data_IF_284228634668
#
_entry.id   IF_284228634668
#
_cell.length_a   1.000
_cell.length_b   1.000
_cell.length_c   1.000
_cell.angle_alpha   90.00
_cell.angle_beta   90.00
_cell.angle_gamma   90.00
#
_symmetry.space_group_name_H-M   'P 1'
#
loop_
_entity.id
_entity.type
_entity.pdbx_description
1 polymer ?
#
# COMPACT_ATOMS: atom_id res chain seq x y z
N UNK A 1 4.35 -64.10 -21.38
CA UNK A 1 3.96 -63.07 -22.47
C UNK A 1 3.30 -62.04 -22.41
N UNK A 2 4.07 -61.19 -23.11
CA UNK A 2 3.27 -59.43 -23.39
C UNK A 2 2.55 -59.01 -23.40
N UNK A 3 1.39 -57.99 -22.39
CA UNK A 3 0.50 -57.25 -22.67
C UNK A 3 1.04 -55.44 -22.30
N UNK A 4 1.60 -54.57 -22.82
CA UNK A 4 1.84 -53.63 -22.82
C UNK A 4 0.70 -53.08 -23.10
N UNK A 5 0.35 -52.44 -21.79
CA UNK A 5 -0.69 -51.37 -22.42
C UNK A 5 -0.52 -50.14 -22.38
N UNK A 6 -1.48 -49.37 -23.87
CA UNK A 6 -0.57 -47.91 -24.31
C UNK A 6 -1.45 -47.08 -23.27
N UNK A 7 -0.56 -46.22 -22.68
CA UNK A 7 -0.85 -45.10 -21.48
C UNK A 7 -0.87 -43.86 -22.80
N UNK A 8 -2.18 -43.69 -23.25
CA UNK A 8 -2.43 -42.31 -23.83
C UNK A 8 -1.88 -41.35 -23.40
N UNK A 9 -1.03 -40.48 -23.27
CA UNK A 9 -0.53 -38.93 -22.56
C UNK A 9 -1.42 -37.83 -23.67
N UNK A 10 -2.52 -37.74 -22.40
CA UNK A 10 -3.45 -36.92 -23.15
C UNK A 10 -2.87 -35.34 -22.47
N UNK A 11 -2.50 -34.57 -23.88
CA UNK A 11 -2.09 -32.99 -24.42
C UNK A 11 -2.74 -32.67 -23.26
N UNK A 12 -2.06 -31.80 -22.59
CA UNK A 12 -2.11 -30.97 -22.00
C UNK A 12 -1.64 -29.48 -23.23
N UNK A 13 -3.00 -29.56 -23.79
CA UNK A 13 -2.83 -28.10 -25.04
C UNK A 13 -3.02 -26.74 -23.71
N UNK A 14 -1.77 -26.33 -24.08
CA UNK A 14 -1.12 -24.69 -23.47
C UNK A 14 -2.35 -24.01 -24.10
N UNK A 15 -3.54 -23.44 -23.88
CA UNK A 15 -4.13 -22.52 -23.83
C UNK A 15 -3.61 -21.61 -23.33
N UNK A 16 -2.65 -21.27 -24.86
CA UNK A 16 -1.42 -20.00 -24.60
C UNK A 16 -2.80 -18.87 -25.46
N UNK A 17 -3.57 -18.19 -24.58
CA UNK A 17 -4.29 -17.05 -25.29
C UNK A 17 -3.17 -16.26 -25.94
N UNK A 18 -3.14 -16.11 -26.89
CA UNK A 18 -2.62 -14.93 -27.51
C UNK A 18 -3.16 -13.43 -27.39
N UNK A 19 -2.61 -13.47 -26.29
CA UNK A 19 -2.84 -11.47 -26.02
C UNK A 19 -2.23 -11.36 -26.87
N UNK A 20 -2.77 -9.86 -27.66
CA UNK A 20 -1.75 -8.74 -28.36
C UNK A 20 -0.70 -8.42 -27.46
N UNK A 21 0.37 -8.22 -28.75
CA UNK A 21 1.51 -8.19 -27.84
C UNK A 21 1.30 -6.50 -27.40
N UNK A 22 1.48 -6.79 -25.92
CA UNK A 22 1.56 -5.97 -24.47
C UNK A 22 3.00 -5.35 -24.81
N UNK A 23 2.89 -3.86 -24.47
CA UNK A 23 3.87 -2.90 -24.85
C UNK A 23 5.40 -3.36 -24.26
N UNK A 24 6.47 -3.91 -24.99
CA UNK A 24 7.65 -4.69 -24.30
C UNK A 24 8.31 -3.77 -23.71
N UNK A 25 8.50 -3.59 -22.49
CA UNK A 25 9.31 -2.73 -22.08
C UNK A 25 10.78 -2.88 -22.25
N UNK A 26 12.03 -2.37 -22.65
CA UNK A 26 13.13 -2.62 -22.69
C UNK A 26 14.33 -2.73 -21.58
N UNK A 27 13.29 -1.67 -20.28
CA UNK A 27 14.34 -1.42 -19.10
C UNK A 27 13.10 -1.27 -18.25
N UNK A 28 14.03 -1.34 -16.68
CA UNK A 28 13.40 -1.42 -15.65
C UNK A 28 12.71 -0.05 -15.38
N UNK A 29 13.57 1.20 -15.87
CA UNK A 29 12.90 2.49 -15.82
C UNK A 29 11.69 2.68 -16.90
N UNK A 30 11.30 1.58 -17.66
CA UNK A 30 10.20 1.41 -18.88
C UNK A 30 9.42 1.55 -18.26
N UNK A 31 9.33 0.33 -17.67
CA UNK A 31 8.52 0.04 -16.75
C UNK A 31 7.74 0.27 -15.36
N UNK A 32 8.53 1.26 -15.09
CA UNK A 32 8.08 1.77 -13.53
C UNK A 32 7.67 2.67 -14.49
N UNK A 33 7.92 3.64 -15.77
CA UNK A 33 7.05 4.49 -15.69
C UNK A 33 6.11 4.42 -16.59
N UNK A 34 5.50 3.22 -17.02
CA UNK A 34 3.90 2.13 -17.32
C UNK A 34 3.69 2.24 -15.82
N UNK A 35 4.39 1.97 -14.63
CA UNK A 35 3.26 1.77 -13.81
C UNK A 35 2.78 3.27 -13.15
N UNK A 36 3.62 4.44 -12.87
CA UNK A 36 3.11 5.83 -13.14
C UNK A 36 1.88 6.32 -13.76
N UNK A 37 2.27 5.79 -15.18
CA UNK A 37 0.99 6.44 -16.29
C UNK A 37 0.03 5.56 -15.22
N UNK A 38 -0.49 4.07 -15.67
CA UNK A 38 -1.06 3.53 -15.07
C UNK A 38 -1.88 4.31 -13.13
N UNK A 39 -0.84 4.43 -12.57
CA UNK A 39 -1.52 4.88 -11.35
C UNK A 39 -1.56 6.61 -11.06
N UNK A 40 -1.57 7.12 -12.73
CA UNK A 40 -1.67 8.23 -12.14
C UNK A 40 -2.95 9.21 -11.23
N UNK A 41 -3.91 8.78 -11.15
CA UNK A 41 -4.60 8.81 -9.84
C UNK A 41 -4.41 9.12 -8.88
N UNK A 42 -3.15 7.99 -8.33
CA UNK A 42 -2.78 7.87 -7.15
C UNK A 42 -1.80 8.81 -6.84
N UNK A 43 -0.61 9.01 -7.42
CA UNK A 43 -0.21 9.78 -7.51
C UNK A 43 0.28 10.79 -8.74
N UNK A 44 0.43 11.86 -8.38
CA UNK A 44 -0.14 12.97 -9.80
C UNK A 44 1.38 13.23 -9.91
N UNK A 45 1.21 13.33 -11.61
CA UNK A 45 2.83 13.88 -11.91
C UNK A 45 2.50 14.96 -13.05
N UNK A 46 3.70 15.81 -12.94
CA UNK A 46 4.23 17.12 -13.65
C UNK A 46 3.31 17.42 -14.53
N UNK A 47 2.49 16.45 -15.26
CA UNK A 47 1.55 16.86 -16.37
C UNK A 47 0.09 16.47 -16.28
N UNK A 48 -0.65 16.24 -14.80
CA UNK A 48 -1.72 16.04 -14.62
C UNK A 48 -2.76 16.73 -15.04
N UNK A 49 -2.87 18.32 -15.42
CA UNK A 49 -4.19 19.02 -15.98
C UNK A 49 -4.48 18.55 -17.51
N UNK A 50 -3.53 18.28 -18.01
CA UNK A 50 -3.38 17.85 -19.54
C UNK A 50 -3.73 16.29 -19.71
N UNK A 51 -4.01 15.62 -19.17
CA UNK A 51 -4.43 14.31 -19.27
C UNK A 51 -5.86 13.62 -18.92
N UNK A 52 -6.28 12.88 -19.78
CA UNK A 52 -7.73 12.36 -19.18
C UNK A 52 -7.19 11.50 -18.57
N UNK A 53 -8.27 10.61 -17.84
CA UNK A 53 -8.58 9.73 -17.19
C UNK A 53 -9.10 8.81 -17.69
N UNK A 54 -8.33 7.29 -17.92
CA UNK A 54 -9.32 6.39 -18.72
C UNK A 54 -9.39 5.24 -17.54
N UNK A 55 -10.59 4.55 -18.42
CA UNK A 55 -11.49 2.83 -17.58
C UNK A 55 -9.59 2.09 -17.30
N UNK A 56 -8.60 2.10 -17.23
CA UNK A 56 -7.50 1.35 -17.24
C UNK A 56 -6.90 1.87 -15.81
N UNK A 57 -7.12 3.60 -15.62
CA UNK A 57 -6.94 4.06 -14.64
C UNK A 57 -7.73 4.33 -13.06
N UNK A 58 -8.80 3.45 -13.39
CA UNK A 58 -9.57 2.96 -12.50
C UNK A 58 -8.89 2.00 -11.27
N UNK A 59 -8.15 2.80 -10.18
CA UNK A 59 -7.59 1.44 -9.92
C UNK A 59 -8.34 0.29 -8.82
N UNK A 60 -7.25 -0.46 -8.98
CA UNK A 60 -8.26 -1.82 -9.26
C UNK A 60 -9.66 -2.18 -9.89
N UNK A 61 -9.35 -1.90 -11.16
CA UNK A 61 -10.74 -2.41 -12.17
C UNK A 61 -10.37 -3.89 -12.53
N UNK A 62 -10.74 -4.33 -13.61
CA UNK A 62 -10.41 -5.79 -14.05
C UNK A 62 -8.92 -4.70 -15.31
N UNK A 63 -9.66 -4.26 -15.87
CA UNK A 63 -8.82 -3.36 -16.93
C UNK A 63 -7.04 -2.31 -15.99
N UNK A 64 -7.02 -2.32 -14.95
CA UNK A 64 -5.70 -1.64 -13.82
C UNK A 64 -5.29 -3.14 -13.31
N UNK A 65 -5.94 -4.32 -13.11
CA UNK A 65 -5.53 -5.25 -12.95
C UNK A 65 -4.54 -6.10 -13.74
N UNK A 66 -5.53 -6.12 -14.80
CA UNK A 66 -4.25 -6.96 -16.30
C UNK A 66 -3.39 -6.22 -16.46
N UNK A 67 -3.28 -4.77 -16.50
CA UNK A 67 -1.93 -3.81 -17.13
C UNK A 67 -1.11 -4.22 -16.17
N UNK A 68 -1.43 -3.82 -15.07
CA UNK A 68 -0.41 -4.27 -13.51
C UNK A 68 0.02 -5.35 -13.30
N UNK A 69 -0.33 -6.56 -13.78
CA UNK A 69 -0.31 -7.98 -13.69
C UNK A 69 0.42 -8.36 -15.19
N UNK A 70 0.43 -7.50 -16.27
CA UNK A 70 1.56 -7.47 -17.23
C UNK A 70 2.55 -7.24 -17.17
N UNK A 71 2.37 -5.54 -16.55
CA UNK A 71 4.04 -5.38 -16.54
C UNK A 71 4.54 -6.09 -15.27
N UNK A 72 4.34 -6.67 -14.39
CA UNK A 72 4.86 -7.09 -13.68
C UNK A 72 5.79 -8.57 -14.36
N UNK A 73 4.88 -9.45 -14.94
CA UNK A 73 5.00 -10.81 -15.77
C UNK A 73 6.46 -10.09 -16.98
N UNK A 74 6.60 -8.57 -17.37
CA UNK A 74 7.58 -8.43 -18.08
C UNK A 74 8.36 -8.26 -17.63
N UNK A 75 8.56 -7.64 -16.26
CA UNK A 75 9.17 -7.37 -15.05
C UNK A 75 10.34 -8.73 -15.24
N UNK A 76 9.50 -9.94 -14.40
CA UNK A 76 9.96 -10.82 -13.92
C UNK A 76 11.14 -11.75 -15.25
N UNK A 77 10.13 -11.18 -16.64
CA UNK A 77 11.39 -11.36 -17.70
C UNK A 77 12.91 -10.82 -17.84
N UNK A 78 12.80 -9.85 -17.48
CA UNK A 78 14.14 -9.20 -17.18
C UNK A 78 15.21 -9.29 -16.53
N UNK A 79 16.36 -8.61 -16.91
CA UNK A 79 18.04 -8.98 -16.04
C UNK A 79 17.90 -7.56 -15.06
N UNK A 80 17.37 -8.24 -14.00
CA UNK A 80 16.96 -6.76 -12.58
C UNK A 80 18.16 -7.21 -11.87
N UNK A 81 18.63 -6.29 -11.15
CA UNK A 81 19.39 -6.27 -9.44
C UNK A 81 18.71 -6.94 -8.71
N UNK A 82 19.14 -7.81 -8.16
CA UNK A 82 19.10 -8.42 -6.78
C UNK A 82 17.69 -7.99 -5.51
N UNK A 83 17.71 -6.49 -5.63
CA UNK A 83 16.98 -5.50 -4.98
C UNK A 83 15.74 -5.66 -5.91
N UNK A 84 15.97 -5.58 -6.88
CA UNK A 84 14.82 -5.16 -7.79
C UNK A 84 13.87 -6.69 -8.12
N UNK A 85 14.52 -7.82 -8.05
CA UNK A 85 14.03 -9.02 -7.93
C UNK A 85 13.25 -9.50 -6.90
N UNK A 86 13.76 -8.96 -5.58
CA UNK A 86 13.36 -9.07 -3.99
C UNK A 86 11.43 -7.95 -4.43
N UNK A 87 11.87 -6.64 -5.26
CA UNK A 87 10.53 -5.88 -5.33
C UNK A 87 9.76 -6.55 -5.95
N UNK A 88 10.03 -6.87 -7.11
CA UNK A 88 9.10 -7.49 -8.13
C UNK A 88 8.22 -8.77 -7.52
N UNK A 89 9.38 -9.69 -7.22
CA UNK A 89 8.13 -10.88 -6.27
C UNK A 89 7.41 -10.08 -5.25
N UNK A 90 7.72 -9.65 -4.26
CA UNK A 90 6.75 -8.96 -3.34
C UNK A 90 5.86 -8.05 -4.01
N UNK A 91 5.71 -7.53 -5.03
CA UNK A 91 4.63 -7.16 -5.82
C UNK A 91 3.57 -8.03 -6.36
N UNK A 92 4.07 -8.77 -7.13
CA UNK A 92 3.39 -9.96 -7.62
C UNK A 92 3.05 -10.89 -6.33
N UNK A 93 2.97 -11.03 -5.27
CA UNK A 93 2.72 -11.78 -4.32
C UNK A 93 1.60 -10.63 -3.86
N UNK A 94 1.86 -9.60 -3.75
CA UNK A 94 0.87 -8.53 -3.59
C UNK A 94 -0.95 -8.32 -4.17
N UNK A 95 -0.40 -8.80 -5.27
CA UNK A 95 -1.76 -8.68 -6.24
C UNK A 95 -2.84 -10.09 -5.97
N UNK A 96 -2.77 -10.72 -4.91
CA UNK A 96 -3.28 -11.75 -4.55
C UNK A 96 -4.11 -11.45 -3.33
N UNK A 97 -3.54 -10.63 -2.57
CA UNK A 97 -4.26 -9.86 -1.43
C UNK A 97 -5.53 -9.37 -1.41
N UNK A 98 -6.00 -9.06 -0.52
CA UNK A 98 -7.82 -8.49 -0.56
C UNK A 98 -7.72 -6.72 -0.27
N UNK A 99 -6.87 -6.28 -0.79
CA UNK A 99 -6.48 -4.67 -1.35
C UNK A 99 -7.27 -4.46 -2.36
N UNK A 100 -7.57 -5.33 -3.42
CA UNK A 100 -8.59 -5.53 -4.57
C UNK A 100 -9.94 -5.13 -4.51
N UNK A 101 -10.44 -5.41 -3.08
CA UNK A 101 -11.66 -5.32 -2.66
C UNK A 101 -11.93 -3.74 -2.24
N UNK A 102 -11.05 -3.03 -1.89
CA UNK A 102 -10.93 -1.94 -1.94
C UNK A 102 -10.32 -0.75 -2.70
N UNK A 103 -11.48 -0.31 -3.42
CA UNK A 103 -10.33 0.30 -4.88
C UNK A 103 -9.67 1.69 -4.24
N UNK A 104 -10.68 2.57 -2.89
CA UNK A 104 -10.09 3.41 -3.06
C UNK A 104 -8.84 3.09 -1.50
N UNK A 105 -7.76 3.81 -1.85
CA UNK A 105 -6.27 3.42 -1.02
C UNK A 105 -6.48 4.68 0.06
N UNK A 106 -6.56 4.49 1.32
CA UNK A 106 -6.98 5.32 2.59
C UNK A 106 -5.59 6.35 2.39
N UNK A 107 -4.75 5.76 2.05
CA UNK A 107 -3.83 6.81 1.75
C UNK A 107 -3.57 7.83 1.10
N UNK A 108 -4.84 8.13 -0.20
CA UNK A 108 -4.94 9.12 -1.22
C UNK A 108 -6.62 9.74 -1.36
N UNK A 109 -6.52 10.94 -1.14
CA UNK A 109 -8.21 11.29 -1.95
C UNK A 109 -7.59 11.37 -3.41
N UNK A 110 -8.84 10.47 -3.71
CA UNK A 110 -8.44 9.82 -5.44
C UNK A 110 -9.90 11.33 -5.70
N UNK A 111 -10.47 11.46 -5.22
CA UNK A 111 -12.06 12.45 -5.53
C UNK A 111 -10.93 14.18 -5.93
N UNK A 112 -10.03 14.47 -4.93
CA UNK A 112 -9.17 15.38 -4.93
C UNK A 112 -8.43 15.42 -6.38
N UNK A 113 -7.71 14.59 -6.77
CA UNK A 113 -6.55 13.86 -7.66
C UNK A 113 -7.41 13.98 -9.28
N UNK A 114 -8.35 13.39 -9.28
CA UNK A 114 -9.58 13.29 -10.34
C UNK A 114 -9.92 14.44 -10.66
N UNK A 115 -10.02 15.41 -9.95
CA UNK A 115 -10.76 16.72 -10.16
C UNK A 115 -9.11 17.59 -10.40
N UNK A 116 -8.62 17.24 -10.47
CA UNK A 116 -7.60 18.25 -10.96
C UNK A 116 -6.74 17.64 -12.64
N UNK A 117 -7.49 16.87 -12.91
CA UNK A 117 -7.31 16.28 -14.43
C UNK A 117 -8.40 17.52 -15.18
N UNK A 118 -7.76 16.89 -16.68
CA UNK A 118 -8.84 17.98 -17.45
C UNK A 118 -10.10 17.55 -17.31
N UNK A 119 -11.30 18.34 -17.48
CA UNK A 119 -12.58 18.28 -16.88
C UNK A 119 -13.57 18.24 -17.70
N UNK A 120 -12.74 17.22 -18.92
CA UNK A 120 -13.75 16.81 -20.29
C UNK A 120 -14.62 15.92 -19.42
N UNK A 121 -15.92 15.34 -20.84
CA UNK A 121 -17.29 14.94 -20.68
C UNK A 121 -16.32 13.77 -19.87
N UNK A 122 -15.34 13.17 -20.06
CA UNK A 122 -14.93 11.26 -20.54
C UNK A 122 -14.33 11.73 -18.62
N UNK A 123 -13.75 12.34 -18.32
CA UNK A 123 -12.90 12.65 -16.94
C UNK A 123 -14.03 12.42 -16.24
N UNK A 124 -15.54 13.68 -15.96
CA UNK A 124 -16.92 13.45 -15.39
C UNK A 124 -17.26 11.86 -15.47
N UNK A 125 -17.40 11.89 -16.37
CA UNK A 125 -17.99 9.97 -16.54
C UNK A 125 -17.18 8.88 -15.35
N UNK A 126 -15.69 8.96 -16.12
CA UNK A 126 -15.01 8.12 -15.01
C UNK A 126 -14.45 8.37 -13.52
N UNK A 127 -15.09 9.65 -13.26
CA UNK A 127 -15.01 9.64 -11.76
C UNK A 127 -15.99 9.31 -11.48
N UNK A 128 -17.09 9.24 -11.80
CA UNK A 128 -18.75 8.80 -11.25
C UNK A 128 -18.34 7.28 -11.54
N UNK A 129 -18.01 6.51 -13.04
CA UNK A 129 -17.94 5.02 -12.92
C UNK A 129 -17.04 4.39 -11.98
N UNK A 130 -15.82 5.06 -11.58
CA UNK A 130 -15.12 5.02 -9.93
C UNK A 130 -15.63 5.21 -9.07
N UNK A 131 -16.39 6.16 -8.67
CA UNK A 131 -17.52 6.10 -7.46
C UNK A 131 -18.34 4.69 -7.10
N UNK A 132 -18.94 4.84 -8.58
CA UNK A 132 -19.99 3.33 -8.12
C UNK A 132 -19.22 2.09 -8.46
N UNK A 133 -18.41 2.14 -8.67
CA UNK A 133 -17.13 0.86 -8.53
C UNK A 133 -16.91 0.38 -7.18
N UNK A 134 -16.65 1.67 -6.50
CA UNK A 134 -16.29 1.67 -5.04
C UNK A 134 -16.84 0.65 -4.24
N UNK A 135 -18.34 1.85 -4.85
CA UNK A 135 -19.49 1.30 -3.92
C UNK A 135 -19.78 -0.20 -4.01
N UNK A 136 -19.89 -0.62 -5.51
CA UNK A 136 -20.22 -1.95 -5.65
C UNK A 136 -18.57 -2.91 -5.28
N UNK A 137 -17.68 -2.78 -5.18
CA UNK A 137 -16.36 -3.64 -4.73
C UNK A 137 -16.45 -3.65 -2.58
N UNK A 138 -17.35 -2.74 -1.83
CA UNK A 138 -17.25 -2.55 -0.60
C UNK A 138 -18.56 -3.64 -0.19
N UNK A 139 -19.68 -3.31 -1.64
CA UNK A 139 -20.87 -4.24 -1.21
C UNK A 139 -20.71 -5.90 -1.32
N UNK A 140 -19.46 -5.75 -2.22
CA UNK A 140 -18.73 -7.37 -2.12
C UNK A 140 -17.86 -7.63 -1.48
N UNK A 141 -17.23 -6.78 -1.08
CA UNK A 141 -16.36 -7.18 0.47
C UNK A 141 -16.93 -7.64 1.41
N UNK A 142 -18.60 -7.06 1.59
CA UNK A 142 -18.72 -7.01 2.76
C UNK A 142 -19.25 -8.81 2.86
N UNK A 143 -19.81 -9.15 1.68
CA UNK A 143 -19.91 -10.37 1.56
C UNK A 143 -19.35 -11.16 1.41
N UNK A 144 -17.72 -11.03 1.74
CA UNK A 144 -16.71 -11.89 2.07
C UNK A 144 -15.88 -11.30 3.38
N UNK A 145 -16.81 -10.68 4.80
CA UNK A 145 -16.49 -10.48 5.65
C UNK A 145 -15.53 -9.71 5.70
N UNK A 146 -15.14 -9.12 3.97
CA UNK A 146 -13.92 -7.93 4.41
C UNK A 146 -14.61 -6.54 4.72
N UNK A 147 -14.31 -5.48 5.45
CA UNK A 147 -14.47 -4.25 5.79
C UNK A 147 -12.99 -3.58 6.22
N UNK A 148 -13.71 -2.01 5.55
CA UNK A 148 -12.87 -0.59 6.18
C UNK A 148 -12.81 -0.99 7.65
N UNK A 149 -11.40 -0.76 8.00
CA UNK A 149 -11.23 -0.10 9.31
C UNK A 149 -11.65 0.91 9.59
N UNK A 150 -12.01 1.48 11.16
CA UNK A 150 -11.95 3.38 11.38
C UNK A 150 -11.21 3.45 11.14
N UNK A 151 -9.87 3.64 10.68
CA UNK A 151 -8.92 4.78 10.48
C UNK A 151 -9.27 5.03 8.98
N UNK A 152 -9.16 3.85 8.28
CA UNK A 152 -9.66 4.15 6.34
C UNK A 152 -10.90 4.54 6.42
N UNK A 153 -12.20 3.78 7.09
CA UNK A 153 -13.51 4.58 6.53
C UNK A 153 -13.48 6.34 7.17
N UNK A 154 -12.86 6.48 8.01
CA UNK A 154 -13.16 8.04 8.60
C UNK A 154 -12.25 8.62 7.54
N UNK A 155 -10.58 8.59 7.28
CA UNK A 155 -10.52 9.52 6.37
C UNK A 155 -11.19 9.28 4.79
N UNK A 156 -11.70 8.01 4.82
CA UNK A 156 -12.68 8.13 3.25
C UNK A 156 -13.77 8.84 3.48
N UNK A 157 -14.56 9.22 4.41
CA UNK A 157 -15.47 9.79 4.86
C UNK A 157 -15.25 11.88 4.88
N UNK A 158 -14.00 11.52 5.32
CA UNK A 158 -13.28 13.25 5.43
C UNK A 158 -12.86 13.68 3.66
N UNK A 159 -12.64 12.74 3.35
CA UNK A 159 -12.39 12.62 1.48
C UNK A 159 -13.49 13.27 0.48
N UNK A 160 -14.17 12.49 0.86
CA UNK A 160 -15.88 12.55 0.25
C UNK A 160 -16.50 13.96 0.85
N UNK A 161 -16.61 14.30 2.22
CA UNK A 161 -17.13 15.71 2.91
C UNK A 161 -16.59 16.60 1.92
N UNK A 162 -14.85 16.51 2.01
CA UNK A 162 -14.21 17.54 1.38
C UNK A 162 -14.84 17.97 -0.19
N UNK A 163 -14.60 16.73 -0.48
CA UNK A 163 -15.57 16.70 -2.17
C UNK A 163 -16.68 17.00 -2.34
N UNK A 164 -17.67 17.68 -1.20
CA UNK A 164 -18.87 17.65 -1.07
C UNK A 164 -19.34 19.16 -1.37
N UNK A 165 -17.88 20.02 -0.40
CA UNK A 165 -17.69 21.39 -0.31
C UNK A 165 -17.56 21.92 -0.84
N UNK A 166 -16.17 20.92 -1.71
CA UNK A 166 -15.38 21.98 -2.96
C UNK A 166 -16.68 22.71 -3.70
N UNK A 167 -16.78 23.79 -4.35
CA UNK A 167 -17.54 24.56 -5.19
C UNK A 167 -17.04 24.49 -6.80
N UNK A 168 -16.19 23.73 -6.47
CA UNK A 168 -15.76 23.12 -8.05
C UNK A 168 -16.36 21.88 -8.47
N UNK A 169 -16.71 21.34 -7.69
CA UNK A 169 -17.14 20.09 -7.40
C UNK A 169 -19.28 20.19 -8.02
N UNK A 170 -19.41 20.07 -9.13
CA UNK A 170 -21.15 20.50 -9.49
C UNK A 170 -21.68 19.16 -9.89
N UNK A 171 -23.36 19.48 -10.77
CA UNK A 171 -24.10 19.14 -11.76
C UNK A 171 -23.83 17.44 -11.05
N UNK A 172 -23.69 16.54 -12.11
CA UNK A 172 -23.64 15.03 -11.96
C UNK A 172 -22.53 14.19 -11.11
N UNK A 173 -21.57 15.08 -10.88
CA UNK A 173 -20.62 14.37 -9.66
C UNK A 173 -21.42 14.51 -8.55
N UNK A 174 -21.27 15.71 -8.46
CA UNK A 174 -21.45 16.24 -7.08
C UNK A 174 -22.65 15.04 -6.40
N UNK A 175 -23.94 15.04 -7.13
CA UNK A 175 -24.96 14.37 -7.03
C UNK A 175 -24.87 12.97 -6.08
N UNK A 176 -23.63 12.03 -7.08
CA UNK A 176 -22.77 10.71 -7.18
C UNK A 176 -22.07 11.09 -5.44
N UNK A 177 -21.36 11.94 -5.66
CA UNK A 177 -20.10 11.78 -3.82
C UNK A 177 -21.22 12.06 -3.18
N UNK A 178 -22.23 13.05 -3.41
CA UNK A 178 -23.90 13.03 -1.98
C UNK A 178 -24.54 11.18 -2.21
N UNK A 179 -24.40 10.84 -3.07
CA UNK A 179 -25.18 9.17 -3.12
C UNK A 179 -24.46 8.15 -2.10
N UNK A 180 -23.14 8.69 -2.45
CA UNK A 180 -21.79 7.69 -2.02
C UNK A 180 -21.85 7.60 -0.47
N UNK A 181 -21.47 9.11 -0.12
CA UNK A 181 -21.86 9.79 1.48
C UNK A 181 -22.83 8.97 2.18
N UNK A 182 -24.16 9.16 1.25
CA UNK A 182 -25.44 8.34 2.56
C UNK A 182 -24.91 6.75 2.29
N UNK A 183 -24.61 6.64 1.12
CA UNK A 183 -24.00 4.92 1.61
C UNK A 183 -23.10 4.91 2.55
N UNK A 184 -21.71 5.17 2.61
CA UNK A 184 -21.16 5.26 3.85
C UNK A 184 -21.50 5.43 5.42
N UNK A 185 -22.79 6.37 5.31
CA UNK A 185 -23.06 6.81 6.53
C UNK A 185 -23.39 5.21 7.20
N UNK A 186 -24.26 4.55 6.44
CA UNK A 186 -24.78 2.99 6.47
C UNK A 186 -23.96 1.93 6.88
N UNK A 187 -22.12 2.45 6.72
CA UNK A 187 -20.89 1.61 6.65
C UNK A 187 -20.87 1.17 7.86
N UNK A 188 -20.51 0.07 8.57
CA UNK A 188 -19.85 -0.52 9.69
C UNK A 188 -18.12 -1.03 9.66
N UNK A 189 -17.79 -0.41 9.80
CA UNK A 189 -16.03 -0.63 9.48
C UNK A 189 -15.48 -1.79 10.81
N UNK A 190 -14.47 -2.16 10.70
CA UNK A 190 -14.61 -3.72 11.50
C UNK A 190 -13.62 -3.04 13.15
N UNK A 191 -13.69 -3.65 14.00
CA UNK A 191 -13.14 -3.01 15.37
C UNK A 191 -11.50 -3.37 15.13
N UNK A 192 -10.73 -4.43 14.50
CA UNK A 192 -9.65 -4.90 14.05
C UNK A 192 -9.08 -3.80 13.65
N UNK A 193 -8.00 -2.99 14.07
CA UNK A 193 -7.31 -1.80 12.86
C UNK A 193 -6.13 -2.38 11.86
N UNK A 194 -5.66 -3.70 12.79
CA UNK A 194 -4.80 -4.65 11.82
C UNK A 194 -5.05 -5.13 10.70
N UNK A 195 -4.06 -6.08 10.21
CA UNK A 195 -4.18 -6.78 8.72
C UNK A 195 -4.78 -8.53 9.27
N UNK A 196 -4.37 -8.79 10.40
CA UNK A 196 -5.02 -10.00 10.97
C UNK A 196 -6.28 -9.94 10.68
N UNK A 197 -6.77 -8.45 10.75
CA UNK A 197 -8.10 -8.96 10.95
C UNK A 197 -8.92 -8.56 9.52
N UNK A 198 -8.40 -9.20 8.66
CA UNK A 198 -8.60 -9.68 7.08
C UNK A 198 -8.55 -10.76 6.99
N UNK A 199 -9.35 -11.52 5.77
CA UNK A 199 -9.21 -12.83 5.59
C UNK A 199 -7.87 -13.04 4.35
N UNK A 200 -6.72 -13.56 4.68
CA UNK A 200 -5.38 -13.89 4.26
C UNK A 200 -4.65 -12.54 4.81
N UNK A 201 -4.84 -12.08 5.56
CA UNK A 201 -4.37 -10.87 6.28
C UNK A 201 -2.69 -11.16 7.26
N UNK A 202 -2.70 -11.94 7.62
CA UNK A 202 -1.53 -12.75 8.35
C UNK A 202 -0.40 -12.95 7.27
N UNK A 203 -0.86 -13.71 6.12
CA UNK A 203 -0.13 -14.08 5.25
C UNK A 203 0.26 -12.60 4.76
N UNK A 204 -0.49 -11.55 4.45
CA UNK A 204 -0.24 -10.25 3.71
C UNK A 204 0.91 -9.84 4.42
N UNK A 205 1.01 -9.60 5.94
CA UNK A 205 1.21 -9.04 6.69
C UNK A 205 2.78 -9.91 6.83
N UNK A 206 3.07 -11.30 6.94
CA UNK A 206 4.03 -12.08 6.40
C UNK A 206 4.79 -11.35 5.28
N UNK A 207 4.21 -11.25 4.39
CA UNK A 207 4.91 -11.01 3.01
C UNK A 207 5.51 -9.47 3.07
N UNK A 208 4.52 -8.45 3.76
CA UNK A 208 5.71 -7.09 4.16
C UNK A 208 6.69 -7.14 4.70
N UNK A 209 6.72 -8.15 5.95
CA UNK A 209 7.71 -8.09 6.62
C UNK A 209 8.78 -9.13 6.12
N UNK A 210 8.51 -9.54 5.40
CA UNK A 210 9.88 -10.54 4.25
C UNK A 210 10.68 -9.21 3.07
N UNK A 211 10.03 -8.46 2.63
CA UNK A 211 10.02 -7.73 1.85
C UNK A 211 10.89 -6.48 2.31
N UNK A 212 10.33 -5.87 3.17
CA UNK A 212 10.83 -5.01 4.45
C UNK A 212 11.81 -5.28 4.97
N UNK A 213 12.09 -6.07 5.74
CA UNK A 213 12.77 -6.57 6.49
C UNK A 213 14.02 -7.27 6.07
N UNK A 214 13.87 -8.05 4.87
CA UNK A 214 14.84 -8.48 3.63
C UNK A 214 15.27 -10.00 4.42
N UNK A 215 14.52 -10.50 5.14
CA UNK A 215 14.26 -11.82 5.75
C UNK A 215 13.05 -11.95 5.88
N UNK A 216 12.81 -13.63 6.27
CA UNK A 216 12.17 -14.87 6.59
C UNK A 216 11.82 -15.04 7.42
N UNK A 217 11.62 -13.56 8.23
CA UNK A 217 11.64 -14.23 9.82
C UNK A 217 9.60 -14.29 10.29
N UNK A 218 8.76 -15.10 11.04
CA UNK A 218 7.84 -15.03 11.37
C UNK A 218 7.49 -13.45 12.31
N UNK A 219 6.61 -13.25 12.54
CA UNK A 219 6.48 -12.12 13.48
C UNK A 219 6.57 -12.36 14.95
N UNK A 220 6.63 -13.52 15.45
CA UNK A 220 6.91 -13.68 16.79
C UNK A 220 8.87 -13.99 16.96
N UNK A 221 9.36 -14.13 15.74
CA UNK A 221 10.85 -13.92 15.38
C UNK A 221 11.72 -13.05 15.42
N UNK A 222 10.48 -11.62 15.08
CA UNK A 222 10.70 -10.38 14.69
C UNK A 222 10.89 -9.80 15.90
N UNK A 223 9.79 -10.38 16.95
CA UNK A 223 9.45 -9.73 18.59
C UNK A 223 10.86 -10.30 18.96
N UNK A 224 11.52 -10.69 19.23
CA UNK A 224 12.37 -11.90 19.89
C UNK A 224 13.54 -10.96 19.57
N UNK A 225 14.22 -10.75 18.31
CA UNK A 225 14.76 -9.70 17.35
C UNK A 225 14.75 -8.57 17.48
N UNK A 226 13.72 -7.40 17.93
CA UNK A 226 13.37 -6.52 18.26
C UNK A 226 13.47 -5.86 19.84
N UNK A 227 13.10 -6.91 20.94
CA UNK A 227 13.04 -6.80 21.82
C UNK A 227 14.21 -6.67 22.49
N UNK A 228 15.65 -7.83 22.21
CA UNK A 228 16.97 -8.08 22.11
C UNK A 228 17.93 -6.64 21.58
N UNK A 229 17.31 -6.27 20.98
CA UNK A 229 18.29 -4.84 20.47
C UNK A 229 17.47 -3.44 21.54
N UNK A 230 16.19 -3.30 21.29
CA UNK A 230 15.72 -2.43 22.39
C UNK A 230 16.47 -2.32 23.24
N UNK A 231 16.11 -3.43 24.56
CA UNK A 231 17.01 -3.49 25.52
C UNK A 231 18.46 -2.88 25.84
N UNK A 232 18.95 -3.15 24.87
CA UNK A 232 20.68 -2.01 24.57
C UNK A 232 20.78 -0.83 24.68
N UNK A 233 19.17 0.43 24.64
CA UNK A 233 18.58 0.85 24.40
C UNK A 233 17.88 1.96 25.69
N UNK A 234 18.81 3.22 25.79
CA UNK A 234 17.84 3.90 26.57
C UNK A 234 17.09 4.38 26.34
N UNK A 235 15.55 4.83 26.96
CA UNK A 235 14.29 5.50 26.43
C UNK A 235 14.99 7.08 26.36
N UNK A 236 14.84 7.52 25.05
CA UNK A 236 15.22 9.31 25.11
C UNK A 236 14.03 9.86 24.57
N UNK A 237 13.65 11.26 24.74
CA UNK A 237 12.84 11.94 23.84
C UNK A 237 13.18 12.28 22.34
N UNK A 238 12.39 11.28 21.82
CA UNK A 238 12.36 11.69 20.41
C UNK A 238 11.64 12.79 20.18
N UNK A 239 12.40 13.76 19.02
CA UNK A 239 11.85 15.11 18.63
C UNK A 239 11.91 14.85 16.93
N UNK A 240 10.94 14.03 16.53
CA UNK A 240 11.01 13.91 14.96
C UNK A 240 9.82 14.93 14.05
N UNK A 241 10.24 15.58 12.70
CA UNK A 241 9.64 16.33 12.00
C UNK A 241 9.15 15.27 10.46
N UNK A 242 7.79 15.59 10.92
CA UNK A 242 7.05 14.96 9.37
C UNK A 242 5.87 16.26 9.29
N UNK A 243 5.18 15.87 7.84
CA UNK A 243 4.12 16.72 7.14
C UNK A 243 2.57 15.50 8.31
N UNK A 244 1.92 16.70 8.95
CA UNK A 244 0.86 16.00 9.49
C UNK A 244 -0.06 15.08 8.50
N UNK A 245 0.16 15.11 7.24
CA UNK A 245 -0.68 14.30 6.24
C UNK A 245 -0.16 13.23 5.74
N UNK A 246 -0.84 11.74 6.21
CA UNK A 246 -0.71 10.46 5.59
C UNK A 246 -0.51 10.56 4.21
N UNK A 247 -0.29 10.96 3.72
CA UNK A 247 0.18 11.01 1.64
C UNK A 247 1.32 10.14 1.93
N UNK A 248 2.48 10.61 2.31
CA UNK A 248 3.86 9.96 2.25
C UNK A 248 4.02 9.40 3.67
N UNK A 249 4.26 8.13 3.64
CA UNK A 249 4.82 7.51 4.72
C UNK A 249 5.64 8.21 5.77
N UNK A 250 5.27 7.99 6.98
CA UNK A 250 6.86 8.48 8.02
C UNK A 250 8.08 7.99 7.55
N UNK A 251 8.20 6.77 6.99
CA UNK A 251 10.16 6.12 6.73
C UNK A 251 10.21 6.92 5.17
N UNK A 252 8.92 7.07 4.30
CA UNK A 252 9.75 8.00 2.88
C UNK A 252 9.89 9.58 3.23
N UNK A 253 8.55 9.95 4.03
CA UNK A 253 9.49 11.22 5.09
C UNK A 253 11.00 11.27 5.69
N UNK A 254 11.26 10.41 6.53
CA UNK A 254 12.60 10.13 7.15
C UNK A 254 13.79 10.52 6.33
N UNK A 255 13.67 8.87 5.30
CA UNK A 255 14.57 8.88 4.43
C UNK A 255 14.91 10.25 3.15
N UNK A 256 13.41 11.10 2.96
CA UNK A 256 13.52 12.11 2.23
C UNK A 256 15.12 13.14 1.61
N UNK A 257 16.20 12.39 2.64
CA UNK A 257 17.64 13.74 2.63
C UNK A 257 18.81 12.77 1.71
N UNK A 258 18.10 11.47 1.91
CA UNK A 258 19.27 10.08 1.37
C UNK A 258 19.08 10.32 -0.39
N UNK A 259 19.85 9.49 -0.65
CA UNK A 259 20.49 9.47 -2.15
C UNK A 259 18.57 8.43 -2.85
N UNK A 260 18.65 9.29 -3.72
CA UNK A 260 16.89 8.36 -3.84
C UNK A 260 17.46 6.54 -4.92
N UNK A 261 16.55 6.36 -4.27
CA UNK A 261 16.88 4.89 -5.11
C UNK A 261 15.37 4.19 -5.85
N UNK A 262 15.37 4.19 -7.01
CA UNK A 262 14.05 4.06 -7.58
C UNK A 262 13.44 2.59 -7.62
N UNK A 263 11.95 2.77 -7.11
CA UNK A 263 11.09 1.60 -6.70
C UNK A 263 10.27 1.45 -7.90
N UNK A 264 9.51 0.23 -7.42
CA UNK A 264 8.15 0.22 -8.33
C UNK A 264 6.74 0.45 -7.63
N UNK A 265 7.03 0.58 -6.41
CA UNK A 265 5.38 0.34 -5.42
C UNK A 265 4.78 2.17 -5.21
N UNK A 266 3.87 2.23 -5.55
CA UNK A 266 3.47 3.57 -5.30
C UNK A 266 3.15 3.98 -3.90
N UNK A 267 2.49 3.00 -2.98
CA UNK A 267 2.41 3.24 -1.68
C UNK A 267 3.90 3.93 -0.97
N UNK A 268 5.32 3.48 -1.37
CA UNK A 268 6.37 3.87 -1.63
C UNK A 268 7.30 5.18 -2.39
N UNK A 269 5.96 5.68 -2.80
CA UNK A 269 6.43 6.38 -3.82
C UNK A 269 7.45 6.20 -5.13
N UNK A 270 7.29 5.40 -5.09
CA UNK A 270 8.68 4.72 -6.22
C UNK A 270 9.61 4.59 -5.75
N UNK A 271 10.10 4.38 -4.40
CA UNK A 271 11.14 4.25 -3.96
C UNK A 271 11.09 2.94 -3.24
N UNK A 272 12.72 2.61 -3.26
CA UNK A 272 13.56 1.25 -2.87
C UNK A 272 13.89 1.83 -1.28
N UNK A 273 12.71 1.48 -0.39
CA UNK A 273 13.00 1.79 1.72
C UNK A 273 14.43 1.50 1.72
N UNK A 274 14.09 -0.48 1.52
CA UNK A 274 15.13 -0.71 2.24
C UNK A 274 16.73 -1.03 1.41
N UNK A 275 16.63 -0.58 0.46
CA UNK A 275 17.60 -0.01 -0.50
C UNK A 275 18.17 1.03 0.17
N UNK A 276 17.26 2.23 0.39
CA UNK A 276 17.46 4.13 0.76
C UNK A 276 18.07 3.72 2.11
N UNK A 277 17.01 2.94 3.15
CA UNK A 277 17.83 2.34 4.58
C UNK A 277 19.19 1.93 4.70
N UNK A 278 19.57 0.94 3.92
CA UNK A 278 20.85 0.26 4.47
C UNK A 278 21.66 1.55 4.30
N UNK A 279 21.56 2.39 3.72
CA UNK A 279 22.72 3.36 3.05
C UNK A 279 22.68 4.75 4.37
N UNK A 280 21.81 4.50 5.12
CA UNK A 280 21.72 5.62 6.19
C UNK A 280 22.44 5.45 7.55
N UNK A 281 23.04 6.38 8.05
CA UNK A 281 23.47 6.49 8.79
C UNK A 281 22.57 6.80 10.34
N UNK A 282 22.55 6.01 11.30
CA UNK A 282 21.41 5.85 12.46
C UNK A 282 22.02 5.82 13.84
N UNK A 283 21.56 7.56 14.10
CA UNK A 283 21.96 7.19 15.65
C UNK A 283 21.11 6.53 16.75
N UNK A 284 21.72 6.19 18.10
CA UNK A 284 20.80 5.49 19.01
C UNK A 284 19.37 5.85 19.10
N UNK A 285 19.17 7.31 19.18
CA UNK A 285 17.63 7.49 19.44
C UNK A 285 16.69 7.47 17.69
N UNK A 286 17.45 7.29 16.26
CA UNK A 286 16.85 6.94 15.59
C UNK A 286 17.15 5.16 15.44
N UNK A 287 17.59 4.32 15.91
CA UNK A 287 18.10 2.56 16.38
C UNK A 287 16.65 2.83 17.43
N UNK A 288 16.31 3.70 18.44
CA UNK A 288 15.11 2.89 19.15
C UNK A 288 13.84 3.50 18.68
N UNK A 289 13.57 4.97 17.86
CA UNK A 289 12.41 5.05 17.29
C UNK A 289 11.90 3.64 16.22
N UNK A 290 12.69 3.19 15.34
CA UNK A 290 13.02 2.42 14.16
C UNK A 290 12.27 1.09 14.75
N UNK A 291 13.29 1.22 15.84
CA UNK A 291 12.58 -0.11 16.50
C UNK A 291 11.23 -0.39 17.22
N UNK A 292 11.04 0.89 17.77
CA UNK A 292 10.02 0.90 18.43
C UNK A 292 8.98 0.95 17.78
N UNK A 293 8.95 1.48 16.20
CA UNK A 293 7.59 1.39 15.29
C UNK A 293 7.53 0.12 15.32
N UNK A 294 8.64 -0.62 14.79
CA UNK A 294 8.52 -2.58 14.13
C UNK A 294 8.13 -2.57 15.08
N UNK A 295 8.11 -2.82 16.67
CA UNK A 295 7.56 -3.33 17.82
C UNK A 295 5.63 -3.27 17.69
N UNK A 296 5.92 -1.89 17.59
CA UNK A 296 4.09 -1.56 17.74
C UNK A 296 3.36 -2.07 16.30
N UNK A 297 3.95 -2.20 15.37
CA UNK A 297 3.76 -2.49 13.85
C UNK A 297 3.20 -3.90 14.33
N UNK A 298 4.12 -4.76 14.33
CA UNK A 298 3.59 -5.76 14.65
C UNK A 298 2.09 -6.56 15.75
N UNK A 299 2.59 -5.43 16.79
CA UNK A 299 1.82 -5.16 17.63
C UNK A 299 0.40 -5.00 17.49
N UNK A 300 0.17 -3.98 16.39
CA UNK A 300 -1.40 -3.46 15.85
C UNK A 300 -1.49 -4.87 14.96
N UNK A 301 -0.44 -5.14 13.88
CA UNK A 301 -0.86 -6.45 13.07
C UNK A 301 -0.53 -7.49 12.74
N UNK A 302 -0.13 -8.18 14.20
CA UNK A 302 -0.36 -9.41 14.45
C UNK A 302 -1.00 -9.83 16.13
N UNK A 303 -0.44 -8.94 16.87
CA UNK A 303 -1.20 -9.31 18.33
C UNK A 303 -2.19 -8.36 18.43
N UNK A 304 -2.77 -7.69 17.24
CA UNK A 304 -4.44 -7.09 17.36
C UNK A 304 -4.42 -6.20 18.08
N UNK A 305 -3.34 -5.34 18.73
CA UNK A 305 -3.65 -3.88 19.77
C UNK A 305 -4.40 -3.12 19.00
N UNK A 306 -5.19 -2.55 19.90
CA UNK A 306 -5.98 -1.13 19.76
C UNK A 306 -5.00 -0.13 19.63
N UNK A 307 -5.17 0.86 18.90
CA UNK A 307 -5.03 1.88 18.61
C UNK A 307 -4.47 2.97 19.94
N UNK A 308 -5.23 2.51 21.26
CA UNK A 308 -4.45 3.24 22.23
C UNK A 308 -3.27 2.40 23.25
N UNK A 309 -3.87 1.07 22.74
CA UNK A 309 -2.21 0.42 23.24
C UNK A 309 -0.85 0.50 22.71
N UNK A 310 -1.17 0.44 21.11
CA UNK A 310 0.20 1.22 20.15
C UNK A 310 0.21 2.41 21.05
N UNK A 311 -0.19 3.39 20.89
CA UNK A 311 -0.38 4.84 21.50
C UNK A 311 0.70 4.99 22.70
N UNK A 312 0.26 4.11 23.87
CA UNK A 312 0.95 3.86 25.24
C UNK A 312 2.06 3.44 25.14
N UNK A 313 2.26 2.28 23.85
CA UNK A 313 3.49 1.52 23.79
C UNK A 313 5.01 3.12 23.36
N UNK A 314 4.09 3.24 22.30
CA UNK A 314 5.35 4.80 21.43
C UNK A 314 5.70 5.71 22.56
N UNK A 315 4.61 6.26 23.16
CA UNK A 315 4.54 6.93 24.56
C UNK A 315 5.25 6.99 25.59
N UNK A 316 5.68 6.01 25.63
CA UNK A 316 6.40 5.51 26.86
C UNK A 316 8.11 5.32 26.48
N UNK A 317 8.20 4.64 25.21
CA UNK A 317 9.47 4.37 24.46
C UNK A 317 9.86 5.69 24.39
N UNK A 318 9.42 6.79 23.35
CA UNK A 318 9.75 7.53 22.88
C UNK A 318 9.86 8.62 23.73
N UNK A 319 9.03 8.81 24.60
CA UNK A 319 8.68 9.97 25.41
C UNK A 319 8.06 11.41 24.62
N UNK A 320 7.32 10.66 23.51
CA UNK A 320 6.76 11.71 22.69
C UNK A 320 5.60 12.34 22.77
N UNK A 321 4.58 13.25 22.26
CA UNK A 321 3.52 14.06 22.37
C UNK A 321 2.55 12.76 22.07
N UNK A 322 1.48 13.08 22.60
CA UNK A 322 0.13 12.42 22.08
C UNK A 322 -0.12 12.71 20.80
N UNK A 323 -0.19 13.90 20.17
CA UNK A 323 -0.44 14.17 18.42
C UNK A 323 0.96 13.47 18.12
N UNK A 324 2.12 13.08 18.11
CA UNK A 324 3.10 12.32 17.51
C UNK A 324 2.80 10.63 17.89
N UNK A 325 2.49 10.16 18.77
CA UNK A 325 1.94 8.64 18.70
C UNK A 325 0.95 8.62 18.05
N UNK A 326 0.00 9.31 18.21
CA UNK A 326 -1.43 8.96 16.90
C UNK A 326 -0.65 9.27 15.67
N UNK A 327 0.12 10.11 15.28
CA UNK A 327 0.27 10.35 13.85
C UNK A 327 1.01 8.54 14.11
N UNK A 328 2.43 8.55 14.19
CA UNK A 328 2.88 7.41 14.11
C UNK A 328 2.10 5.67 13.87
N UNK A 329 1.31 5.79 14.96
CA UNK A 329 0.30 4.63 14.97
C UNK A 329 -1.00 4.82 13.63
N UNK A 330 -1.80 6.12 13.80
CA UNK A 330 -1.91 5.95 12.12
C UNK A 330 -1.52 5.28 10.75
N UNK A 331 -0.27 6.14 11.09
CA UNK A 331 1.09 5.79 9.66
C UNK A 331 1.42 3.81 9.70
N UNK A 332 1.73 3.39 10.84
CA UNK A 332 1.70 2.05 11.08
C UNK A 332 0.42 1.60 10.14
N UNK A 333 -0.34 1.56 10.59
CA UNK A 333 -1.83 0.93 9.96
C UNK A 333 -1.64 1.37 8.67
N UNK A 334 -1.63 2.46 8.07
CA UNK A 334 -1.57 3.18 6.73
C UNK A 334 -0.46 2.32 5.65
N UNK A 335 0.53 2.00 6.51
CA UNK A 335 2.00 1.82 5.36
C UNK A 335 2.49 0.18 6.57
N UNK A 336 2.02 -1.27 6.50
CA UNK A 336 2.35 -2.23 7.56
C UNK A 336 4.00 -2.26 6.55
N UNK A 337 4.82 -2.59 7.96
CA UNK A 337 5.90 -2.95 7.18
C UNK A 337 6.64 -2.07 7.06
N UNK A 338 6.23 -0.99 6.92
CA UNK A 338 7.64 -0.05 6.01
C UNK A 338 8.60 0.42 7.18
N UNK A 339 8.68 -0.06 8.52
CA UNK A 339 9.60 0.29 9.38
C UNK A 339 10.62 -0.46 9.09
N UNK A 340 10.31 -1.54 8.44
CA UNK A 340 11.20 -2.88 9.07
C UNK A 340 11.98 -2.76 7.90
N UNK A 341 12.35 -1.91 7.05
CA UNK A 341 13.20 -1.45 5.72
C UNK A 341 14.39 -1.06 6.21
N UNK A 342 14.66 -0.97 7.92
CA UNK A 342 15.92 -0.23 8.58
C UNK A 342 16.34 -1.37 8.98
N UNK A 343 15.99 -2.62 8.88
CA UNK A 343 16.17 -4.32 9.76
C UNK A 343 17.60 -4.64 9.40
N UNK A 344 18.52 -4.31 8.37
CA UNK A 344 19.36 -4.67 7.71
C UNK A 344 20.40 -3.74 8.35
N UNK A 345 20.22 -2.83 9.00
CA UNK A 345 21.36 -1.84 10.06
C UNK A 345 21.18 -2.18 11.40
N UNK A 346 20.10 -3.06 11.78
CA UNK A 346 19.51 -2.32 13.39
C UNK A 346 19.01 -4.11 13.84
N UNK A 347 18.62 -4.73 12.84
CA UNK A 347 18.11 -6.18 13.58
C UNK A 347 19.37 -7.30 13.58
N UNK A 348 20.17 -7.28 13.21
CA UNK A 348 21.25 -7.85 12.86
C UNK A 348 22.96 -7.42 13.02
#
# INVERSE_FOLDING_TARGET
>A
MYKTFFVSLLLFLNLVGCTDKSDSFSSFDEARSALKSLNTVLILGQETNNKKVTEENIVYSNEYLDKRHAIYQQLMTMKLTPNQITQVNYLVIAERFPERFFPWPAQVDVLHNMSLFNRSASTVEQTISWLKFTQAKLDIAKQSNLKLNKLEYSLLQEYVAQAIENKATQGAIKSHIRAFSNYLDNYKPRGSVGLRGLSNGSEWYQSKLNYYGNAVNSPLEWVVIINEQIKALESAVINVKFKQNHTKSFVVQYLSKEPLINGLDWQTHYLDLPAMASNTKLSNKDKLLMLTMMETDIGIHYHAWTIEQAKVNLSKRLKVSEQTAQYLVEDIILYPGQSFSFCGQICY
#
